data_IF_598691890909
#
_entry.id   IF_598691890909
#
_cell.length_a   1.000
_cell.length_b   1.000
_cell.length_c   1.000
_cell.angle_alpha   90.00
_cell.angle_beta   90.00
_cell.angle_gamma   90.00
#
_symmetry.space_group_name_H-M   'P 1'
#
loop_
_entity.id
_entity.type
_entity.pdbx_description
1 polymer ?
#
# COMPACT_ATOMS: atom_id res chain seq x y z
N UNK A 1 -11.06 43.52 -1.49
CA UNK A 1 -11.48 42.40 -0.32
C UNK A 1 -12.54 41.39 -1.14
N UNK A 2 -12.34 40.03 -1.11
CA UNK A 2 -12.45 39.00 -1.02
C UNK A 2 -11.35 37.95 -0.80
N UNK A 3 -11.05 38.07 0.35
CA UNK A 3 -10.58 37.14 1.11
C UNK A 3 -11.31 35.87 1.43
N UNK A 4 -11.56 35.11 0.96
CA UNK A 4 -12.29 33.80 1.11
C UNK A 4 -12.03 32.42 0.11
N UNK A 5 -11.25 31.96 0.02
CA UNK A 5 -11.75 30.51 -0.40
C UNK A 5 -10.48 29.17 -0.22
N UNK A 6 -9.38 29.88 0.60
CA UNK A 6 -8.83 28.64 0.96
C UNK A 6 -9.28 28.20 2.06
N UNK A 7 -10.02 28.94 2.95
CA UNK A 7 -10.69 27.95 4.38
C UNK A 7 -11.65 26.99 3.67
N UNK A 8 -12.68 26.88 3.39
CA UNK A 8 -13.60 26.71 2.61
C UNK A 8 -13.04 25.22 2.25
N UNK A 9 -12.07 25.24 1.17
CA UNK A 9 -11.63 23.92 0.77
C UNK A 9 -10.74 22.80 1.45
N UNK A 10 -10.49 23.45 2.16
CA UNK A 10 -9.50 22.27 3.62
C UNK A 10 -10.88 21.70 4.30
N UNK A 11 -11.78 22.88 4.68
CA UNK A 11 -13.35 21.93 5.58
C UNK A 11 -14.14 20.89 4.37
N UNK A 12 -14.30 21.28 3.18
CA UNK A 12 -14.83 20.46 1.96
C UNK A 12 -14.50 19.14 2.23
N UNK A 13 -12.59 19.33 1.90
CA UNK A 13 -11.65 17.21 1.39
C UNK A 13 -11.61 16.74 2.99
N UNK A 14 -11.92 17.76 4.15
CA UNK A 14 -11.55 17.03 5.54
C UNK A 14 -13.20 16.51 6.16
N UNK A 15 -13.93 16.67 5.46
CA UNK A 15 -15.63 15.80 5.63
C UNK A 15 -15.67 14.64 4.93
N UNK A 16 -15.11 15.05 3.69
CA UNK A 16 -15.12 13.67 2.60
C UNK A 16 -13.98 12.72 3.86
N UNK A 17 -12.93 13.02 4.36
CA UNK A 17 -12.28 11.79 4.89
C UNK A 17 -13.24 11.52 6.24
N UNK A 18 -13.53 12.30 7.01
CA UNK A 18 -14.74 12.25 7.83
C UNK A 18 -15.56 11.23 7.90
N UNK A 19 -15.61 11.14 6.90
CA UNK A 19 -17.11 9.77 6.19
C UNK A 19 -16.40 8.45 5.98
N UNK A 20 -15.33 8.97 5.58
CA UNK A 20 -14.53 7.28 5.33
C UNK A 20 -14.54 6.93 6.79
N UNK A 21 -13.96 7.38 7.92
CA UNK A 21 -13.25 6.79 9.16
C UNK A 21 -14.20 6.84 10.45
N UNK A 22 -15.39 6.38 9.77
CA UNK A 22 -16.74 6.04 11.55
C UNK A 22 -15.82 5.46 12.30
N UNK A 23 -15.42 5.95 13.37
CA UNK A 23 -14.70 5.59 14.27
C UNK A 23 -14.31 4.26 14.65
N UNK A 24 -12.59 3.68 15.23
CA UNK A 24 -11.99 4.04 16.44
C UNK A 24 -10.88 4.10 16.64
N UNK A 25 -10.43 5.59 17.85
CA UNK A 25 -9.01 5.78 17.79
C UNK A 25 -8.32 5.18 18.53
N UNK A 26 -7.19 4.93 18.88
CA UNK A 26 -6.14 5.13 19.45
C UNK A 26 -4.91 5.61 19.01
N UNK A 27 -5.02 7.00 19.36
CA UNK A 27 -3.97 7.70 19.23
C UNK A 27 -2.83 7.31 19.86
N UNK A 28 -1.57 7.23 19.47
CA UNK A 28 0.38 7.34 19.75
C UNK A 28 0.76 8.22 18.60
N UNK A 29 1.36 9.35 19.00
CA UNK A 29 2.16 10.36 18.04
C UNK A 29 3.61 9.90 18.87
N UNK A 30 4.70 9.77 17.44
CA UNK A 30 6.22 10.20 17.82
C UNK A 30 6.69 10.89 16.78
N UNK A 31 6.96 11.69 16.39
CA UNK A 31 7.85 12.82 15.26
C UNK A 31 9.52 12.15 16.10
N UNK A 32 10.35 11.89 14.80
CA UNK A 32 11.45 12.49 13.99
C UNK A 32 12.44 11.99 13.71
N UNK A 33 12.60 12.28 12.52
CA UNK A 33 14.03 12.80 12.02
C UNK A 33 14.09 11.42 10.82
N UNK A 34 13.77 11.51 9.28
CA UNK A 34 14.43 10.33 8.50
C UNK A 34 15.60 10.81 8.01
N UNK A 35 16.41 9.68 8.77
CA UNK A 35 18.23 9.80 8.42
C UNK A 35 18.34 8.22 7.17
N UNK A 36 18.58 8.81 5.74
CA UNK A 36 18.42 7.81 5.24
C UNK A 36 20.02 6.78 5.06
N UNK A 37 19.85 5.60 4.58
CA UNK A 37 20.61 4.74 3.59
C UNK A 37 21.97 4.10 4.49
N UNK A 38 22.25 2.80 5.13
CA UNK A 38 22.85 2.01 5.54
C UNK A 38 22.89 0.69 4.83
N UNK A 39 22.46 0.57 3.62
CA UNK A 39 22.34 -1.02 2.61
C UNK A 39 21.72 -2.36 2.82
N UNK A 40 20.79 -2.57 2.52
CA UNK A 40 21.73 -3.02 1.16
C UNK A 40 19.75 -3.32 0.31
N UNK A 41 19.83 -2.55 -0.44
CA UNK A 41 19.14 -2.77 -2.03
C UNK A 41 20.25 -3.22 -3.10
N UNK A 42 20.38 -4.74 -2.12
CA UNK A 42 20.63 -6.08 -3.51
C UNK A 42 22.39 -6.50 -3.70
N UNK A 43 23.11 -5.82 -2.96
CA UNK A 43 24.65 -5.99 -3.01
C UNK A 43 24.84 -6.46 -1.52
N UNK A 44 24.01 -7.77 -1.08
CA UNK A 44 23.76 -8.09 0.75
C UNK A 44 24.23 -9.45 0.50
N UNK A 45 25.70 -9.73 1.76
CA UNK A 45 25.63 -10.59 2.00
C UNK A 45 25.07 -11.42 3.53
N UNK A 46 23.60 -11.55 3.28
CA UNK A 46 22.70 -11.62 4.34
C UNK A 46 21.99 -10.79 5.00
N UNK A 47 20.98 -10.48 4.53
CA UNK A 47 20.26 -8.64 4.38
C UNK A 47 19.60 -8.94 6.08
N UNK A 48 20.03 -7.77 6.68
CA UNK A 48 18.87 -7.39 8.13
C UNK A 48 19.08 -6.41 8.31
N UNK A 49 18.80 -5.39 7.67
CA UNK A 49 18.52 -3.60 8.21
C UNK A 49 16.71 -3.70 9.12
N UNK A 50 17.64 -3.75 10.29
CA UNK A 50 16.73 -3.04 11.45
C UNK A 50 16.52 -1.53 10.98
N UNK A 51 14.93 -1.49 11.05
CA UNK A 51 14.17 -0.52 11.79
C UNK A 51 13.33 -1.81 12.42
N UNK A 52 13.52 -1.92 13.66
CA UNK A 52 12.41 -2.26 14.69
C UNK A 52 11.59 -1.32 14.75
N UNK A 53 11.48 -0.53 14.39
CA UNK A 53 10.31 0.46 14.60
C UNK A 53 8.63 0.46 13.65
N UNK A 54 8.36 -0.26 13.59
CA UNK A 54 6.87 -0.55 12.85
C UNK A 54 6.31 -1.53 12.85
N UNK A 55 5.43 -1.73 14.45
CA UNK A 55 4.49 -2.44 14.46
C UNK A 55 5.25 -4.14 14.90
N UNK A 56 4.04 -4.93 16.01
CA UNK A 56 4.22 -6.54 16.60
C UNK A 56 4.32 -7.90 15.82
N UNK A 57 4.68 -7.34 14.61
CA UNK A 57 4.38 -8.42 13.61
C UNK A 57 5.82 -9.45 14.01
N UNK A 58 5.31 -10.57 13.53
CA UNK A 58 6.79 -11.84 13.72
C UNK A 58 8.34 -11.26 12.91
N UNK A 59 9.11 -12.29 13.46
CA UNK A 59 10.32 -12.37 12.34
C UNK A 59 10.02 -12.95 11.44
N UNK A 60 10.61 -12.65 9.51
CA UNK A 60 10.12 -13.15 8.66
C UNK A 60 11.47 -13.86 8.70
N UNK A 61 11.24 -15.23 7.94
CA UNK A 61 11.75 -16.62 7.77
C UNK A 61 12.90 -15.93 6.93
N UNK A 62 14.24 -16.43 7.33
CA UNK A 62 15.77 -16.31 6.09
C UNK A 62 14.96 -17.24 4.65
N UNK A 63 15.25 -16.98 3.73
CA UNK A 63 14.90 -17.40 2.45
C UNK A 63 16.31 -17.64 1.46
N UNK A 64 16.53 -19.17 1.89
CA UNK A 64 18.09 -19.38 0.90
C UNK A 64 17.44 -19.16 -0.37
N UNK A 65 16.05 -19.66 -0.57
CA UNK A 65 15.97 -20.27 -2.19
C UNK A 65 15.79 -18.86 -2.65
N UNK A 66 15.71 -18.03 -2.64
CA UNK A 66 15.18 -16.65 -3.18
C UNK A 66 16.39 -15.43 -3.01
N UNK A 67 17.08 -15.77 -1.92
CA UNK A 67 18.38 -15.21 -1.67
C UNK A 67 19.83 -15.30 -1.99
N UNK A 68 19.86 -16.36 -2.44
CA UNK A 68 20.73 -17.26 -3.56
C UNK A 68 21.06 -16.60 -4.93
N UNK A 69 19.84 -16.18 -5.45
CA UNK A 69 19.85 -15.30 -6.69
C UNK A 69 20.43 -13.89 -6.73
N UNK A 70 21.30 -13.57 -7.81
CA UNK A 70 22.64 -12.68 -7.39
C UNK A 70 21.55 -11.06 -7.94
N UNK A 71 21.64 -10.37 -7.18
CA UNK A 71 20.75 -8.91 -6.97
C UNK A 71 19.43 -9.33 -6.06
N UNK A 72 18.95 -10.36 -5.67
CA UNK A 72 18.03 -10.44 -4.65
C UNK A 72 18.20 -10.89 -3.37
N UNK A 73 17.21 -9.36 -2.73
CA UNK A 73 16.77 -9.22 -1.11
C UNK A 73 15.56 -9.82 -0.74
N UNK A 74 15.40 -10.77 -0.08
CA UNK A 74 13.84 -10.29 0.78
C UNK A 74 13.11 -9.11 1.29
N UNK A 75 14.52 -8.67 1.98
CA UNK A 75 14.24 -7.48 2.96
C UNK A 75 13.91 -6.49 1.80
N UNK A 76 14.46 -6.28 0.61
CA UNK A 76 14.89 -5.07 -0.18
C UNK A 76 14.20 -4.75 -1.39
N UNK A 77 14.08 -6.25 -1.57
CA UNK A 77 13.97 -6.47 -3.20
C UNK A 77 12.21 -6.40 -3.31
N UNK A 78 11.47 -6.48 -4.64
CA UNK A 78 10.30 -7.20 -5.14
C UNK A 78 10.60 -8.53 -5.67
N UNK A 79 9.94 -9.48 -4.58
CA UNK A 79 10.04 -10.70 -5.66
C UNK A 79 9.51 -10.79 -7.34
N UNK A 80 8.59 -10.15 -7.66
CA UNK A 80 8.46 -10.42 -9.28
C UNK A 80 8.97 -9.52 -10.30
N UNK A 81 9.97 -8.61 -9.86
CA UNK A 81 10.87 -7.96 -10.70
C UNK A 81 12.63 -7.66 -10.22
N UNK A 82 12.47 -8.79 -8.94
CA UNK A 82 14.07 -8.37 -8.22
C UNK A 82 14.32 -6.76 -8.04
N UNK A 83 13.44 -5.51 -8.28
CA UNK A 83 14.01 -4.27 -8.21
C UNK A 83 13.72 -3.65 -6.75
N UNK A 84 14.27 -2.66 -6.14
CA UNK A 84 14.71 -2.67 -4.65
C UNK A 84 13.47 -1.76 -4.58
N UNK A 85 12.70 -1.89 -3.12
CA UNK A 85 11.51 -1.31 -3.18
C UNK A 85 11.75 0.08 -1.61
N UNK A 86 11.18 0.68 -1.67
CA UNK A 86 11.10 1.82 -1.24
C UNK A 86 10.06 1.74 0.32
N UNK A 87 11.25 1.88 1.28
CA UNK A 87 10.20 1.46 2.58
C UNK A 87 10.16 3.29 2.93
N UNK A 88 10.17 4.00 2.52
CA UNK A 88 10.50 5.23 2.91
C UNK A 88 8.89 6.46 2.33
N UNK A 89 8.49 5.25 1.67
CA UNK A 89 7.07 5.94 1.44
C UNK A 89 6.26 5.26 1.34
N UNK A 90 5.46 5.35 3.01
CA UNK A 90 4.33 4.81 3.99
C UNK A 90 3.46 3.75 2.98
N UNK A 91 4.76 2.28 3.10
CA UNK A 91 4.05 1.35 3.01
C UNK A 91 2.75 0.95 1.74
N UNK A 92 2.62 2.31 0.72
CA UNK A 92 1.53 1.66 -0.11
C UNK A 92 1.94 1.40 -1.44
N UNK A 93 3.08 1.63 -1.91
CA UNK A 93 3.99 0.87 -3.04
C UNK A 93 3.91 -0.64 -3.18
N UNK A 94 4.24 -1.41 -2.22
CA UNK A 94 4.30 -2.48 -2.06
C UNK A 94 3.37 -3.36 -1.07
N UNK A 95 3.45 -4.75 -1.26
CA UNK A 95 3.11 -5.50 0.00
C UNK A 95 3.60 -6.72 0.45
N UNK A 96 3.67 -6.97 1.71
CA UNK A 96 4.79 -7.69 2.53
C UNK A 96 3.56 -8.62 2.93
N UNK A 97 4.50 -10.35 2.40
CA UNK A 97 3.65 -11.26 2.79
C UNK A 97 3.76 -11.42 4.35
N UNK A 98 2.97 -11.38 5.25
CA UNK A 98 2.72 -11.96 6.57
C UNK A 98 1.89 -12.63 6.90
N UNK A 99 1.81 -13.95 6.06
CA UNK A 99 1.23 -15.70 6.36
C UNK A 99 2.28 -16.34 7.12
N UNK A 100 1.58 -16.47 7.96
CA UNK A 100 2.64 -17.78 8.92
C UNK A 100 3.07 -19.24 8.64
N UNK A 101 4.63 -18.98 8.10
CA UNK A 101 5.23 -20.49 7.81
C UNK A 101 6.21 -21.31 7.98
N UNK A 102 5.79 -21.18 9.80
CA UNK A 102 6.43 -22.17 10.61
C UNK A 102 6.18 -22.26 12.23
N UNK A 103 7.16 -22.38 12.75
CA UNK A 103 6.64 -22.02 14.52
C UNK A 103 6.44 -20.76 14.76
N UNK A 104 7.19 -20.14 14.35
CA UNK A 104 6.82 -17.94 14.67
C UNK A 104 7.61 -17.39 13.90
N UNK A 105 7.44 -17.97 12.52
CA UNK A 105 8.10 -16.94 11.56
C UNK A 105 6.73 -16.23 10.04
N UNK A 106 6.71 -15.27 9.68
CA UNK A 106 6.25 -14.91 8.48
C UNK A 106 6.96 -14.91 7.28
N UNK A 107 6.42 -15.01 6.21
CA UNK A 107 7.02 -15.50 4.76
C UNK A 107 7.81 -14.00 4.26
N UNK A 108 7.37 -12.99 4.81
CA UNK A 108 8.38 -11.76 4.90
C UNK A 108 8.68 -11.05 3.36
N UNK A 109 8.49 -12.05 2.41
CA UNK A 109 8.41 -11.39 0.85
C UNK A 109 7.42 -10.59 0.40
N UNK A 110 8.29 -9.67 -0.09
CA UNK A 110 7.70 -7.86 -0.67
C UNK A 110 7.01 -8.12 -2.37
N UNK A 111 6.23 -7.41 -2.69
CA UNK A 111 6.04 -7.24 -3.93
C UNK A 111 5.61 -6.19 -4.08
N UNK A 112 6.02 -5.23 -5.61
CA UNK A 112 5.48 -3.88 -5.73
C UNK A 112 3.48 -4.51 -6.14
N UNK A 113 2.78 -3.50 -6.00
CA UNK A 113 1.61 -3.39 -6.28
C UNK A 113 1.31 -3.67 -7.57
N UNK A 114 2.14 -2.86 -8.32
CA UNK A 114 2.09 -2.80 -10.09
C UNK A 114 2.06 -4.21 -10.18
N UNK A 115 3.34 -4.31 -9.84
CA UNK A 115 3.87 -5.85 -10.26
C UNK A 115 2.91 -6.60 -9.70
N UNK A 116 2.66 -6.66 -8.69
CA UNK A 116 1.65 -7.77 -8.15
C UNK A 116 -0.17 -7.92 -9.73
N UNK A 117 -0.34 -6.56 -9.39
CA UNK A 117 -1.24 -5.97 -10.36
C UNK A 117 -0.95 -7.22 -11.91
N UNK A 118 0.01 -6.37 -12.29
CA UNK A 118 0.34 -6.43 -13.87
C UNK A 118 0.54 -8.47 -13.70
N UNK A 119 1.01 -8.85 -13.08
CA UNK A 119 0.99 -10.59 -13.17
C UNK A 119 -0.14 -11.35 -12.55
N UNK A 120 -0.61 -10.58 -12.47
CA UNK A 120 -2.46 -11.27 -11.56
C UNK A 120 -2.33 -12.35 -10.41
N UNK A 121 -1.09 -11.57 -9.68
CA UNK A 121 -1.20 -12.19 -8.35
C UNK A 121 -1.46 -11.41 -7.61
N UNK A 122 -2.25 -10.31 -7.58
CA UNK A 122 -2.97 -9.17 -6.79
C UNK A 122 -4.29 -8.72 -7.44
N UNK A 123 -5.28 -8.48 -6.91
CA UNK A 123 -6.70 -8.14 -6.91
C UNK A 123 -7.72 -8.86 -6.89
N UNK A 124 -8.91 -9.16 -7.92
CA UNK A 124 -9.68 -9.83 -8.34
C UNK A 124 -9.45 -10.35 -9.52
N UNK A 125 -9.07 -11.92 -9.86
CA UNK A 125 -8.29 -12.53 -10.87
C UNK A 125 -9.09 -13.53 -11.06
N UNK A 126 -9.87 -13.75 -12.15
CA UNK A 126 -10.53 -15.38 -12.56
C UNK A 126 -9.75 -16.60 -12.60
N UNK A 127 -9.93 -17.35 -13.36
CA UNK A 127 -8.68 -18.66 -13.84
C UNK A 127 -8.44 -19.48 -12.91
N UNK A 128 -7.47 -20.35 -12.61
CA UNK A 128 -6.87 -21.25 -11.81
C UNK A 128 -6.96 -20.56 -10.62
N UNK A 129 -5.87 -19.71 -10.53
CA UNK A 129 -5.28 -18.93 -9.02
C UNK A 129 -6.72 -18.24 -8.52
N UNK A 130 -7.88 -17.82 -9.05
CA UNK A 130 -9.16 -17.50 -8.13
C UNK A 130 -8.92 -17.03 -7.30
N UNK A 131 -8.41 -15.07 -7.00
CA UNK A 131 -8.43 -14.22 -6.20
C UNK A 131 -9.34 -13.27 -6.26
N UNK A 132 -10.31 -13.16 -5.03
CA UNK A 132 -11.20 -11.86 -4.49
C UNK A 132 -10.18 -10.83 -3.31
N UNK A 133 -10.14 -9.62 -4.28
CA UNK A 133 -9.50 -8.37 -3.44
C UNK A 133 -7.99 -8.89 -2.45
N UNK A 134 -7.37 -9.65 -3.27
CA UNK A 134 -6.24 -10.49 -2.63
C UNK A 134 -5.21 -10.25 -3.80
N UNK A 135 -3.67 -10.92 -2.46
CA UNK A 135 -2.73 -10.67 -3.22
C UNK A 135 -2.37 -12.19 -2.68
N UNK A 136 -1.82 -13.08 -3.89
CA UNK A 136 -1.50 -14.72 -4.02
C UNK A 136 0.53 -14.19 -3.43
N UNK A 137 1.22 -14.84 -2.72
CA UNK A 137 2.50 -14.59 -2.79
C UNK A 137 3.26 -15.60 -2.95
N UNK A 138 4.47 -15.16 -4.38
CA UNK A 138 4.98 -16.20 -5.23
C UNK A 138 6.10 -17.50 -4.23
N UNK A 139 6.06 -16.88 -3.01
CA UNK A 139 6.89 -17.45 -2.17
C UNK A 139 6.23 -18.80 -1.42
N UNK A 140 5.08 -18.47 -0.77
CA UNK A 140 4.64 -19.58 0.24
C UNK A 140 3.69 -19.83 -0.50
N UNK A 141 2.81 -19.61 -1.69
CA UNK A 141 1.40 -20.02 -2.27
C UNK A 141 0.32 -19.53 -1.08
N UNK A 142 0.51 -19.13 0.10
CA UNK A 142 -0.59 -18.12 0.70
C UNK A 142 -1.08 -16.64 0.03
N UNK A 143 -2.51 -16.41 0.28
CA UNK A 143 -2.70 -15.48 0.07
C UNK A 143 -3.19 -14.38 1.56
N UNK A 144 -2.75 -13.28 1.08
CA UNK A 144 -3.56 -12.01 1.90
C UNK A 144 -4.45 -11.30 1.64
N UNK A 145 -5.24 -10.83 2.63
CA UNK A 145 -6.13 -10.27 1.80
C UNK A 145 -6.08 -8.52 1.57
N UNK A 146 -6.01 -7.86 0.77
CA UNK A 146 -5.97 -6.64 0.37
C UNK A 146 -6.70 -5.80 0.47
N UNK A 147 -7.98 -5.90 1.49
CA UNK A 147 -8.94 -4.75 2.00
C UNK A 147 -8.12 -3.85 2.92
N UNK A 148 -7.82 -4.68 4.11
CA UNK A 148 -6.79 -4.07 5.16
C UNK A 148 -6.22 -2.64 4.43
N UNK A 149 -5.25 -3.19 3.45
CA UNK A 149 -4.37 -2.23 3.24
C UNK A 149 -5.03 -1.26 2.31
N UNK A 150 -6.02 -1.63 1.06
CA UNK A 150 -6.71 -0.60 0.81
C UNK A 150 -7.34 0.33 1.47
N UNK A 151 -7.78 0.10 2.47
CA UNK A 151 -8.50 1.02 3.91
C UNK A 151 -7.24 1.89 4.57
N UNK A 152 -6.02 1.68 5.17
CA UNK A 152 -4.87 2.16 5.27
C UNK A 152 -4.80 2.81 4.06
N UNK A 153 -4.91 2.79 2.78
CA UNK A 153 -4.17 3.52 1.53
C UNK A 153 -5.35 4.76 1.61
N UNK A 154 -6.57 4.50 1.87
CA UNK A 154 -7.36 5.59 1.70
C UNK A 154 -7.24 6.42 2.88
N UNK A 155 -6.88 5.90 4.45
CA UNK A 155 -6.75 7.06 5.31
C UNK A 155 -5.86 8.14 5.09
N UNK A 156 -4.23 6.87 4.58
CA UNK A 156 -2.83 8.15 4.31
C UNK A 156 -3.07 8.73 3.11
N UNK A 157 -4.27 9.06 2.55
CA UNK A 157 -4.58 10.10 1.66
C UNK A 157 -5.26 10.90 2.38
N UNK A 158 -5.51 11.02 3.57
CA UNK A 158 -5.92 12.09 4.46
C UNK A 158 -4.55 13.36 4.67
N UNK A 159 -3.43 12.53 4.93
CA UNK A 159 -2.70 13.88 5.05
C UNK A 159 -1.55 14.12 3.68
N UNK A 160 -2.03 13.84 2.20
CA UNK A 160 -2.07 14.04 1.55
C UNK A 160 -1.76 15.48 0.83
N UNK A 161 -0.88 16.22 0.38
CA UNK A 161 -1.13 17.71 0.15
C UNK A 161 -0.99 17.76 -1.79
N UNK A 162 -0.48 16.07 -2.37
CA UNK A 162 -0.28 16.15 -3.85
C UNK A 162 -1.47 15.54 -3.80
N UNK A 163 -2.16 16.20 -5.02
CA UNK A 163 -2.67 15.88 -5.84
C UNK A 163 -2.42 14.75 -6.72
N UNK A 164 -1.47 14.62 -7.38
CA UNK A 164 -0.82 13.33 -8.08
C UNK A 164 -0.81 12.53 -7.13
N UNK A 165 0.18 12.27 -6.29
CA UNK A 165 0.07 11.51 -5.45
C UNK A 165 -1.07 10.85 -5.06
N UNK A 166 -2.58 11.68 -4.45
CA UNK A 166 -3.55 11.17 -4.27
C UNK A 166 -4.48 10.79 -5.21
N UNK A 167 -4.30 10.96 -6.56
CA UNK A 167 -4.76 10.03 -7.72
C UNK A 167 -4.06 8.47 -7.63
N UNK A 168 -3.12 8.47 -7.79
CA UNK A 168 -2.52 7.64 -8.02
C UNK A 168 -2.33 6.51 -7.24
N UNK A 169 -2.76 6.71 -5.77
CA UNK A 169 -3.01 6.22 -4.81
C UNK A 169 -4.26 5.62 -4.96
N UNK A 170 -5.57 6.33 -5.15
CA UNK A 170 -6.92 6.34 -5.50
C UNK A 170 -6.72 5.41 -6.60
N UNK A 171 -6.39 5.49 -7.92
CA UNK A 171 -5.90 4.69 -8.73
C UNK A 171 -5.65 3.07 -8.42
N UNK A 172 -4.40 3.02 -7.44
CA UNK A 172 -4.21 1.56 -6.96
C UNK A 172 -5.66 0.85 -6.35
N UNK A 173 -5.76 1.75 -5.45
CA UNK A 173 -7.53 1.26 -4.72
C UNK A 173 -8.18 0.66 -5.42
N UNK A 174 -8.57 1.14 -6.49
CA UNK A 174 -9.00 0.97 -7.51
C UNK A 174 -9.20 -0.30 -8.13
N UNK A 175 -7.82 -0.15 -8.83
CA UNK A 175 -7.36 -1.66 -9.42
C UNK A 175 -7.44 -2.68 -8.58
N UNK A 176 -6.74 -2.71 -7.64
CA UNK A 176 -6.96 -3.95 -6.55
C UNK A 176 -9.05 -4.03 -6.19
N UNK A 177 -9.33 -3.56 -5.87
CA UNK A 177 -10.87 -3.54 -5.65
C UNK A 177 -11.63 -3.96 -7.01
N UNK A 178 -11.22 -3.66 -7.78
CA UNK A 178 -12.23 -3.75 -9.04
C UNK A 178 -12.74 -5.23 -9.54
N UNK A 179 -14.38 -5.32 -9.51
CA UNK A 179 -14.41 -6.81 -9.57
C UNK A 179 -14.65 -7.23 -8.59
N UNK A 180 -14.11 -7.26 -7.18
CA UNK A 180 -14.53 -7.84 -6.26
C UNK A 180 -16.23 -8.33 -5.69
N UNK A 181 -16.41 -9.23 -5.24
CA UNK A 181 -17.44 -9.89 -4.72
C UNK A 181 -17.91 -9.76 -3.26
N UNK A 182 -16.76 -9.02 -2.42
CA UNK A 182 -16.72 -8.50 -1.17
C UNK A 182 -17.60 -7.59 -0.92
N UNK A 183 -18.70 -7.59 0.46
CA UNK A 183 -19.56 -6.29 0.06
C UNK A 183 -18.97 -5.05 1.06
N UNK A 184 -17.79 -5.72 1.67
CA UNK A 184 -17.09 -4.54 1.96
C UNK A 184 -15.84 -3.66 1.06
N UNK A 185 -15.47 -4.48 0.64
CA UNK A 185 -14.78 -4.10 -0.21
C UNK A 185 -15.11 -2.94 -1.72
N UNK A 186 -16.63 -3.79 -2.12
CA UNK A 186 -17.36 -2.86 -2.77
C UNK A 186 -17.94 -1.47 -2.40
N UNK A 187 -18.33 -1.21 -0.89
CA UNK A 187 -18.40 -0.32 -0.58
C UNK A 187 -17.04 0.69 -0.37
N UNK A 188 -16.29 -0.02 -0.33
CA UNK A 188 -14.60 1.03 0.00
C UNK A 188 -14.42 1.21 -1.91
N UNK A 189 -14.90 0.30 -2.45
CA UNK A 189 -14.52 0.23 -4.10
C UNK A 189 -15.41 2.06 -4.00
N UNK A 190 -16.69 2.17 -4.32
CA UNK A 190 -17.39 3.47 -4.56
C UNK A 190 -17.22 4.51 -3.54
N UNK A 191 -16.61 4.56 -2.70
CA UNK A 191 -15.79 5.40 -1.81
C UNK A 191 -14.75 6.38 -2.63
N UNK A 192 -13.64 5.72 -3.32
CA UNK A 192 -12.36 5.59 -3.82
C UNK A 192 -12.97 6.48 -5.51
N UNK A 193 -14.29 5.93 -5.97
CA UNK A 193 -14.55 6.45 -7.22
C UNK A 193 -15.18 7.97 -6.74
N UNK A 194 -15.67 8.18 -5.63
CA UNK A 194 -16.19 9.47 -5.36
C UNK A 194 -15.16 10.10 -5.24
N UNK A 195 -13.95 9.81 -4.55
CA UNK A 195 -13.11 10.99 -4.24
C UNK A 195 -12.12 11.35 -5.74
N UNK A 196 -12.33 10.14 -6.49
CA UNK A 196 -11.15 10.68 -7.97
C UNK A 196 -11.97 11.26 -8.64
N UNK A 197 -13.18 11.13 -8.50
CA UNK A 197 -14.25 12.39 -9.61
C UNK A 197 -14.06 14.12 -9.01
N UNK A 198 -14.14 14.00 -7.65
CA UNK A 198 -13.41 15.02 -6.90
C UNK A 198 -11.84 15.40 -7.14
N UNK A 199 -11.04 14.87 -7.31
CA UNK A 199 -9.71 15.37 -8.12
C UNK A 199 -9.71 15.63 -9.01
N UNK A 200 -10.20 14.74 -10.00
CA UNK A 200 -10.28 14.79 -11.17
C UNK A 200 -11.58 16.34 -11.67
N UNK A 201 -12.33 16.94 -10.76
CA UNK A 201 -13.05 17.96 -10.71
C UNK A 201 -12.10 19.22 -10.38
N UNK A 202 -11.40 19.11 -9.63
CA UNK A 202 -10.64 20.14 -8.51
C UNK A 202 -9.48 20.43 -9.97
N UNK A 203 -8.96 19.23 -11.08
CA UNK A 203 -8.02 19.85 -11.64
C UNK A 203 -8.65 20.66 -13.28
N UNK A 204 -9.94 20.16 -13.68
CA UNK A 204 -10.88 20.80 -14.28
C UNK A 204 -11.07 22.73 -13.87
N UNK A 205 -11.19 23.15 -12.25
CA UNK A 205 -11.45 24.39 -12.11
C UNK A 205 -9.61 25.10 -12.31
N UNK A 206 -8.83 24.36 -11.97
CA UNK A 206 -7.97 25.11 -11.42
C UNK A 206 -7.09 25.25 -12.88
N UNK A 207 -7.50 24.37 -14.59
CA UNK A 207 -7.14 24.78 -15.79
C UNK A 207 -7.56 25.93 -16.52
N UNK A 208 -9.10 26.14 -15.76
CA UNK A 208 -9.81 27.19 -16.51
C UNK A 208 -9.79 28.69 -15.92
N UNK A 209 -8.59 28.59 -14.96
CA UNK A 209 -8.35 30.72 -14.33
C UNK A 209 -6.84 30.41 -15.03
#
# INVERSE_FOLDING_TARGET
MHLCNGFCFFSSFNIVFADLCNREVIAEGLGSELHCDLKCKARNKMCDLQMEARSNSLPAMACDICCTESGFCQNCCCILCSRGINWAYECYSFIRCEENVGENNICGHAAHIDCALRSYMAGTVGGSIRLDAEYYCRRCDRRTDLIPHVTRLVKTCESLDSLNDLEKILNMGLCILRGTQKENAKRLLKRIELALAKVSCVFIFLYEV
#
